data_IF_120933572862
#
_entry.id   IF_120933572862
#
_cell.length_a   1.000
_cell.length_b   1.000
_cell.length_c   1.000
_cell.angle_alpha   90.00
_cell.angle_beta   90.00
_cell.angle_gamma   90.00
#
_symmetry.space_group_name_H-M   'P 1'
#
loop_
_entity.id
_entity.type
_entity.pdbx_description
1 polymer ?
#
# COMPACT_ATOMS: atom_id res chain seq x y z
N UNK A 1 32.07 -38.57 -4.90
CA UNK A 1 31.97 -39.47 -4.18
C UNK A 1 30.31 -39.45 -3.41
N UNK A 2 30.03 -39.92 -3.98
CA UNK A 2 28.43 -40.80 -3.88
C UNK A 2 27.15 -39.99 -2.99
N UNK A 3 26.23 -40.13 -3.93
CA UNK A 3 25.44 -40.71 -4.73
C UNK A 3 24.88 -41.61 -3.38
N UNK A 4 23.16 -41.28 -3.09
CA UNK A 4 21.56 -42.30 -3.10
C UNK A 4 20.52 -41.66 -3.61
N UNK A 5 20.23 -42.39 -4.91
CA UNK A 5 18.97 -42.97 -5.96
C UNK A 5 18.41 -43.57 -4.67
N UNK A 6 17.29 -42.75 -4.32
CA UNK A 6 15.82 -43.51 -3.85
C UNK A 6 14.54 -43.71 -4.51
N UNK A 7 14.32 -43.99 -5.32
CA UNK A 7 13.07 -44.91 -5.78
C UNK A 7 11.54 -44.78 -5.96
N UNK A 8 11.01 -44.39 -6.93
CA UNK A 8 9.78 -44.45 -7.07
C UNK A 8 8.91 -45.23 -6.86
N UNK A 9 7.64 -45.30 -5.91
CA UNK A 9 7.08 -46.85 -6.16
C UNK A 9 5.69 -45.79 -6.65
N UNK A 10 5.17 -46.47 -7.35
CA UNK A 10 3.62 -46.80 -7.99
C UNK A 10 2.81 -47.53 -6.99
N UNK A 11 1.93 -46.94 -7.05
CA UNK A 11 0.94 -47.81 -6.42
C UNK A 11 -0.29 -48.29 -7.65
N UNK A 12 -0.20 -48.61 -8.17
CA UNK A 12 -1.50 -49.32 -8.64
C UNK A 12 -2.79 -50.12 -7.86
N UNK A 13 -3.62 -49.14 -7.55
CA UNK A 13 -4.82 -49.80 -7.14
C UNK A 13 -5.75 -49.90 -8.40
N UNK A 14 -6.04 -51.01 -8.37
CA UNK A 14 -6.73 -51.93 -9.59
C UNK A 14 -8.43 -51.54 -8.95
N UNK A 15 -9.25 -50.62 -9.34
CA UNK A 15 -10.48 -50.66 -8.89
C UNK A 15 -10.84 -51.89 -10.41
N UNK A 16 -11.98 -52.85 -9.44
CA UNK A 16 -12.81 -53.84 -9.69
C UNK A 16 -14.15 -53.56 -10.23
N UNK A 17 -14.41 -53.97 -11.42
CA UNK A 17 -15.93 -53.74 -12.10
C UNK A 17 -17.05 -54.73 -11.37
N UNK A 18 -17.48 -54.14 -9.85
CA UNK A 18 -18.71 -55.22 -10.33
C UNK A 18 -20.08 -54.63 -10.87
N UNK A 19 -20.30 -55.73 -11.67
CA UNK A 19 -21.32 -55.26 -12.62
C UNK A 19 -22.92 -56.17 -11.82
N UNK A 20 -23.42 -54.83 -11.41
CA UNK A 20 -25.01 -55.43 -10.54
C UNK A 20 -26.02 -54.91 -11.52
N UNK A 21 -26.69 -55.72 -12.10
CA UNK A 21 -28.27 -55.54 -12.73
C UNK A 21 -29.22 -55.78 -11.72
N UNK A 22 -30.54 -54.91 -12.33
CA UNK A 22 -31.48 -54.88 -11.34
C UNK A 22 -32.27 -53.64 -11.56
N UNK A 23 -33.12 -54.13 -12.24
CA UNK A 23 -34.76 -53.93 -11.95
C UNK A 23 -35.59 -52.16 -11.81
N UNK A 24 -36.05 -52.00 -12.78
CA UNK A 24 -37.07 -51.25 -12.76
C UNK A 24 -37.69 -50.52 -11.50
N UNK A 25 -37.66 -49.11 -11.61
CA UNK A 25 -39.30 -48.20 -11.61
C UNK A 25 -38.84 -46.83 -11.32
N UNK A 26 -39.81 -46.24 -12.16
CA UNK A 26 -40.16 -45.27 -12.53
C UNK A 26 -40.61 -44.28 -11.46
N UNK A 27 -40.23 -43.70 -11.41
CA UNK A 27 -40.60 -42.47 -10.35
C UNK A 27 -39.92 -40.94 -10.53
N UNK A 28 -40.98 -40.62 -11.51
CA UNK A 28 -41.16 -38.77 -11.50
C UNK A 28 -40.89 -38.07 -10.62
N UNK A 29 -39.77 -37.06 -10.18
CA UNK A 29 -39.50 -36.07 -9.59
C UNK A 29 -38.74 -34.69 -10.06
N UNK A 30 -39.58 -34.22 -9.91
CA UNK A 30 -39.53 -32.59 -10.61
C UNK A 30 -38.38 -32.12 -9.49
N UNK A 31 -37.26 -31.86 -10.46
CA UNK A 31 -36.21 -31.00 -10.12
C UNK A 31 -36.70 -29.40 -10.56
N UNK A 32 -36.84 -29.41 -9.04
CA UNK A 32 -36.75 -27.41 -8.70
C UNK A 32 -35.38 -27.21 -8.41
N UNK A 33 -34.95 -26.24 -9.35
CA UNK A 33 -33.70 -26.12 -10.40
C UNK A 33 -33.69 -24.82 -9.20
N UNK A 34 -33.20 -24.52 -7.85
CA UNK A 34 -32.87 -23.82 -7.13
C UNK A 34 -31.44 -22.98 -7.85
N UNK A 35 -31.97 -21.87 -8.56
CA UNK A 35 -30.99 -21.05 -9.29
C UNK A 35 -30.58 -20.46 -8.12
N UNK A 36 -29.46 -20.45 -7.54
CA UNK A 36 -28.33 -19.98 -6.66
C UNK A 36 -27.79 -17.97 -6.95
N UNK A 37 -28.81 -17.54 -7.22
CA UNK A 37 -28.38 -16.11 -7.66
C UNK A 37 -26.90 -16.01 -6.64
N UNK A 38 -25.73 -15.64 -6.77
CA UNK A 38 -24.97 -15.09 -5.86
C UNK A 38 -24.51 -13.74 -6.53
N UNK A 39 -25.50 -13.23 -5.78
CA UNK A 39 -25.22 -11.16 -5.95
C UNK A 39 -24.19 -11.05 -5.41
N UNK A 40 -22.95 -11.08 -6.29
CA UNK A 40 -21.81 -10.39 -5.97
C UNK A 40 -21.94 -9.16 -6.05
N UNK A 41 -21.98 -8.97 -4.11
CA UNK A 41 -21.66 -7.13 -4.21
C UNK A 41 -20.64 -6.47 -4.43
N UNK A 42 -20.69 -5.70 -5.34
CA UNK A 42 -19.86 -4.96 -6.11
C UNK A 42 -19.48 -3.66 -4.89
N UNK A 43 -18.95 -4.13 -4.12
CA UNK A 43 -18.42 -2.80 -2.86
C UNK A 43 -17.68 -2.07 -4.15
N UNK A 44 -18.48 -0.84 -4.42
CA UNK A 44 -17.69 0.64 -4.77
C UNK A 44 -16.18 0.94 -4.50
N UNK A 45 -15.44 0.44 -4.85
CA UNK A 45 -14.24 1.53 -4.59
C UNK A 45 -14.29 3.01 -4.24
N UNK A 46 -14.92 3.17 -2.50
CA UNK A 46 -14.69 4.46 -2.27
C UNK A 46 -13.13 5.36 -2.76
N UNK A 47 -13.53 5.84 -3.94
CA UNK A 47 -12.74 6.83 -4.17
C UNK A 47 -11.98 7.73 -3.20
N UNK A 48 -11.26 7.67 -2.52
CA UNK A 48 -10.45 9.14 -1.99
C UNK A 48 -10.65 10.09 -1.78
N UNK A 49 -11.63 10.99 -1.76
CA UNK A 49 -11.23 12.70 -1.82
C UNK A 49 -10.02 13.07 -1.92
N UNK A 50 -9.69 14.06 -2.61
CA UNK A 50 -8.42 14.48 -2.45
C UNK A 50 -8.39 15.28 -1.19
N UNK A 51 -7.25 14.95 -0.79
CA UNK A 51 -7.10 15.23 0.78
C UNK A 51 -6.64 16.86 0.25
N UNK A 52 -6.86 17.77 0.98
CA UNK A 52 -6.29 19.39 0.67
C UNK A 52 -4.84 18.81 1.00
N UNK A 53 -3.83 20.22 -0.05
CA UNK A 53 -2.45 19.53 0.25
C UNK A 53 -2.50 20.73 1.62
N UNK A 54 -1.15 20.17 2.46
CA UNK A 54 -0.98 20.86 3.71
C UNK A 54 0.38 21.78 3.49
N UNK A 55 0.19 23.20 3.48
CA UNK A 55 1.71 23.96 2.94
C UNK A 55 2.64 24.14 4.36
N UNK A 56 3.94 23.28 3.91
CA UNK A 56 5.01 23.98 5.25
C UNK A 56 6.08 24.97 4.36
N UNK A 57 6.18 26.13 5.75
CA UNK A 57 7.35 26.67 5.16
C UNK A 57 8.78 26.56 5.90
N UNK A 58 9.62 27.01 4.83
CA UNK A 58 10.60 27.00 5.16
C UNK A 58 11.36 28.14 5.95
N UNK A 59 11.83 28.71 7.17
CA UNK A 59 11.90 30.12 7.11
C UNK A 59 13.22 30.40 8.05
N UNK A 60 13.86 31.16 7.84
CA UNK A 60 14.85 31.98 9.38
C UNK A 60 15.69 30.09 9.65
N UNK A 61 15.95 29.06 8.27
CA UNK A 61 16.38 28.02 8.67
C UNK A 61 15.98 27.45 9.29
N UNK A 62 14.57 27.22 9.35
CA UNK A 62 14.02 26.30 10.03
C UNK A 62 12.87 25.64 8.94
N UNK A 63 12.37 24.90 9.61
CA UNK A 63 10.80 23.78 8.86
C UNK A 63 9.58 24.31 10.00
N UNK A 64 8.79 24.67 9.49
CA UNK A 64 7.62 25.49 10.35
C UNK A 64 6.42 24.80 9.58
N UNK A 65 5.49 24.16 10.86
CA UNK A 65 6.10 23.89 11.85
C UNK A 65 6.86 22.70 11.68
N UNK A 66 7.92 22.49 12.65
CA UNK A 66 9.22 21.36 12.74
C UNK A 66 8.33 20.05 12.88
N UNK A 67 7.13 19.90 13.34
CA UNK A 67 6.16 18.62 13.86
C UNK A 67 5.00 18.60 12.98
N UNK A 68 4.62 17.51 12.29
CA UNK A 68 3.25 17.71 12.05
C UNK A 68 2.63 16.27 12.03
N UNK A 69 1.62 16.31 12.63
CA UNK A 69 0.50 14.91 12.35
C UNK A 69 -0.25 14.71 11.23
N UNK A 70 -0.49 14.19 10.19
CA UNK A 70 -1.63 13.69 9.52
C UNK A 70 -2.20 12.20 8.85
N UNK A 71 -3.44 12.39 8.54
CA UNK A 71 -3.41 11.10 7.85
C UNK A 71 -2.98 10.96 6.42
N UNK A 72 -2.94 9.31 6.49
CA UNK A 72 -2.45 8.79 5.24
C UNK A 72 -3.52 9.45 3.69
N UNK A 73 -2.09 9.40 2.69
CA UNK A 73 -2.54 10.38 1.83
C UNK A 73 -2.53 11.79 1.72
N UNK A 74 -2.10 12.10 2.48
CA UNK A 74 -2.34 13.70 2.38
C UNK A 74 -0.60 14.17 1.69
N UNK A 75 -0.97 15.10 0.80
CA UNK A 75 0.11 15.58 0.62
C UNK A 75 0.51 17.23 1.24
N UNK A 76 1.76 16.79 1.55
CA UNK A 76 2.76 18.33 1.77
C UNK A 76 3.19 18.68 1.01
N UNK A 77 3.00 20.36 0.82
CA UNK A 77 3.87 20.93 0.22
C UNK A 77 4.76 21.93 0.92
N UNK A 78 6.38 21.25 0.39
CA UNK A 78 7.52 22.55 1.51
C UNK A 78 7.83 23.78 0.64
N UNK A 79 7.81 25.50 1.38
CA UNK A 79 7.70 26.12 0.42
C UNK A 79 9.08 26.93 0.80
N UNK A 80 9.88 27.08 0.25
CA UNK A 80 10.91 28.13 0.85
C UNK A 80 10.80 29.69 0.53
N UNK A 81 10.75 30.00 2.11
CA UNK A 81 10.77 31.98 2.39
C UNK A 81 11.86 32.17 1.99
N UNK A 82 12.94 31.36 2.78
CA UNK A 82 14.22 32.49 2.69
C UNK A 82 15.23 32.86 1.37
N UNK A 83 16.09 33.86 1.47
CA UNK A 83 16.90 33.49 0.46
C UNK A 83 18.09 32.95 0.19
N UNK A 84 18.49 32.44 1.23
CA UNK A 84 19.30 31.01 1.22
C UNK A 84 18.55 29.66 0.72
N UNK A 85 19.15 28.98 -0.41
CA UNK A 85 18.39 27.66 -0.74
C UNK A 85 19.06 26.88 0.36
N UNK A 86 17.63 25.96 0.14
CA UNK A 86 17.20 24.89 1.19
C UNK A 86 16.93 23.35 0.46
N UNK A 87 17.36 22.49 1.05
CA UNK A 87 16.20 21.28 0.52
C UNK A 87 15.24 20.54 1.41
N UNK A 88 14.90 19.49 1.23
CA UNK A 88 13.98 18.61 1.82
C UNK A 88 14.64 17.30 1.74
N UNK A 89 14.94 16.25 2.71
CA UNK A 89 15.45 15.11 2.01
C UNK A 89 15.16 13.95 3.28
N UNK A 90 14.76 13.02 3.27
CA UNK A 90 13.98 12.23 4.21
C UNK A 90 15.23 11.31 5.02
N UNK A 91 15.32 11.07 6.21
CA UNK A 91 16.57 10.10 6.63
C UNK A 91 16.48 8.45 6.06
N UNK A 92 15.24 8.15 5.69
CA UNK A 92 15.21 7.01 5.28
C UNK A 92 15.42 6.82 3.89
N UNK A 93 15.44 8.03 3.07
CA UNK A 93 15.65 8.34 1.51
C UNK A 93 14.53 7.99 1.02
N UNK A 94 13.43 7.57 1.33
CA UNK A 94 12.13 7.39 0.47
C UNK A 94 11.33 8.65 -0.06
N UNK A 95 12.00 10.00 0.03
CA UNK A 95 11.75 11.24 -0.88
C UNK A 95 13.20 12.47 -0.58
N UNK A 96 13.26 13.16 -1.45
CA UNK A 96 14.31 14.03 -1.63
C UNK A 96 13.97 15.28 -2.84
N UNK A 97 13.89 16.49 -2.42
CA UNK A 97 13.97 17.64 -3.08
C UNK A 97 14.89 17.60 -4.25
N UNK A 98 15.26 18.52 -5.40
CA UNK A 98 16.63 19.07 -5.65
C UNK A 98 16.90 20.45 -4.58
N UNK A 99 17.48 21.41 -4.38
CA UNK A 99 17.83 22.93 -4.24
C UNK A 99 16.74 23.38 -4.22
N UNK A 100 16.23 23.83 -3.25
CA UNK A 100 14.76 24.84 -3.59
C UNK A 100 15.77 26.11 -3.14
N UNK A 101 14.84 27.00 -4.03
CA UNK A 101 15.59 28.85 -3.64
C UNK A 101 14.64 29.35 -3.48
N UNK A 102 14.23 30.70 -3.13
CA UNK A 102 13.16 31.48 -2.63
C UNK A 102 11.98 31.18 -3.96
N UNK A 103 11.05 30.97 -3.05
CA UNK A 103 9.92 30.88 -3.21
C UNK A 103 9.08 29.71 -4.33
N UNK A 104 10.66 28.59 -4.40
CA UNK A 104 10.60 26.86 -4.83
C UNK A 104 9.65 26.20 -3.72
N UNK A 105 8.99 24.95 -4.46
CA UNK A 105 8.35 24.63 -4.31
C UNK A 105 8.62 22.92 -4.03
N UNK A 106 8.78 22.64 -3.37
CA UNK A 106 8.51 20.90 -3.34
C UNK A 106 7.12 19.83 -2.39
N UNK A 107 6.31 18.66 -3.41
CA UNK A 107 5.89 18.29 -2.70
C UNK A 107 5.60 16.97 -2.88
N UNK A 108 5.29 16.54 -1.61
CA UNK A 108 5.54 14.83 -1.23
C UNK A 108 3.67 14.61 -0.79
N UNK A 109 3.49 12.98 -1.19
CA UNK A 109 2.17 12.62 -0.55
C UNK A 109 2.60 11.20 0.40
N UNK A 110 1.77 11.42 1.40
CA UNK A 110 2.35 10.41 2.32
C UNK A 110 1.75 9.13 2.46
N UNK A 111 1.58 8.07 1.91
CA UNK A 111 0.87 7.12 1.71
C UNK A 111 0.63 5.85 3.00
N UNK A 112 1.55 5.96 3.77
CA UNK A 112 1.69 5.05 4.20
C UNK A 112 2.03 5.66 5.74
N UNK A 113 1.37 4.97 7.32
CA UNK A 113 1.58 5.03 8.52
C UNK A 113 2.95 4.89 9.01
N UNK A 114 3.73 5.87 9.45
CA UNK A 114 5.09 6.01 10.32
C UNK A 114 5.36 7.50 10.68
N UNK A 115 6.61 7.45 10.74
CA UNK A 115 7.37 8.55 11.69
C UNK A 115 8.61 8.78 10.25
N UNK A 116 8.50 10.12 9.81
CA UNK A 116 8.87 10.48 8.66
C UNK A 116 9.99 11.44 9.57
N UNK A 117 11.25 11.67 9.86
CA UNK A 117 12.14 12.58 9.69
C UNK A 117 13.15 12.94 8.21
N UNK A 118 13.12 14.08 8.13
CA UNK A 118 13.89 14.71 7.78
C UNK A 118 14.84 16.03 7.56
N UNK A 119 15.51 16.18 6.96
CA UNK A 119 16.65 17.48 7.21
C UNK A 119 17.09 18.08 5.95
N UNK A 120 17.65 18.96 6.21
CA UNK A 120 17.54 19.92 5.05
C UNK A 120 19.75 19.30 4.71
N UNK A 121 19.77 19.01 3.57
CA UNK A 121 20.69 18.68 3.14
C UNK A 121 22.25 19.55 2.84
N UNK A 122 21.70 20.99 2.89
CA UNK A 122 22.59 22.42 3.12
C UNK A 122 22.61 22.55 3.98
N UNK A 123 21.81 22.21 5.32
CA UNK A 123 22.11 22.93 6.52
C UNK A 123 21.51 21.72 7.59
N UNK A 124 22.31 20.85 7.81
CA UNK A 124 22.02 19.55 8.48
C UNK A 124 21.59 19.81 9.54
N UNK A 125 21.48 21.31 10.29
CA UNK A 125 20.88 21.51 11.84
C UNK A 125 19.31 21.46 11.58
N UNK A 126 19.03 21.60 10.62
CA UNK A 126 17.41 22.00 10.23
C UNK A 126 16.97 20.83 10.13
N UNK A 127 16.17 20.00 10.76
CA UNK A 127 15.21 18.65 11.27
C UNK A 127 13.64 19.45 10.96
N UNK A 128 13.03 18.19 10.58
CA UNK A 128 11.78 18.14 10.80
C UNK A 128 11.28 16.76 10.87
N UNK A 129 9.85 16.82 11.32
CA UNK A 129 8.90 15.25 11.29
C UNK A 129 7.40 15.11 10.86
N UNK A 130 7.61 14.73 9.79
CA UNK A 130 5.84 13.97 9.57
C UNK A 130 5.21 12.77 10.11
N UNK A 131 4.22 12.87 10.97
CA UNK A 131 3.73 12.08 11.71
C UNK A 131 2.24 11.45 11.40
N UNK A 132 2.52 10.18 10.31
CA UNK A 132 1.30 9.55 9.60
C UNK A 132 0.91 8.42 10.16
N UNK A 133 -0.83 8.95 10.58
CA UNK A 133 -1.09 7.96 11.76
C UNK A 133 -2.98 8.03 11.20
N UNK A 134 -3.39 7.01 11.19
CA UNK A 134 -4.76 6.66 11.15
C UNK A 134 -5.85 7.74 12.16
N UNK A 135 -6.79 8.42 11.41
CA UNK A 135 -7.36 9.29 12.93
C UNK A 135 -8.87 8.19 13.14
#
# INVERSE_FOLDING_TARGET
>A
MEYVRLKQRACEGRFSLAKNRGLRSVAALAVASAALFAVTELVPARAASPQAAIDLGIRQFAFAPKEITIAPGTKIVWINHDEAPHSVVSNDKSFASKGLDTDDKFEHTFEREGDFGYICSVHPFMTGVVHVRKQ
#
